data_IF_664196355037
#
_entry.id   IF_664196355037
#
_cell.length_a   1.000
_cell.length_b   1.000
_cell.length_c   1.000
_cell.angle_alpha   90.00
_cell.angle_beta   90.00
_cell.angle_gamma   90.00
#
_symmetry.space_group_name_H-M   'P 1'
#
loop_
_entity.id
_entity.type
_entity.pdbx_description
1 polymer ?
#
# COMPACT_ATOMS: atom_id res chain seq x y z
N UNK A 1 -5.49 -14.51 10.67
CA UNK A 1 -4.90 -14.80 11.18
C UNK A 1 -3.80 -16.68 10.80
N UNK A 2 -5.12 -17.52 11.41
CA UNK A 2 -4.63 -18.52 11.41
C UNK A 2 -4.70 -19.06 10.09
N UNK A 3 -4.87 -18.69 8.87
CA UNK A 3 -4.65 -19.86 7.24
C UNK A 3 -3.43 -19.12 6.88
N UNK A 4 -2.60 -17.99 7.14
CA UNK A 4 -1.58 -17.14 7.04
C UNK A 4 0.10 -17.70 8.22
N UNK A 5 -0.13 -17.97 9.15
CA UNK A 5 0.48 -18.51 9.92
C UNK A 5 0.40 -20.28 10.31
N UNK A 6 -0.60 -20.63 10.59
CA UNK A 6 -0.83 -22.01 10.90
C UNK A 6 -0.91 -22.81 9.58
N UNK A 7 -1.63 -22.43 8.41
CA UNK A 7 -1.18 -23.42 7.09
C UNK A 7 -0.79 -22.53 6.26
N UNK A 8 -0.07 -21.47 6.18
CA UNK A 8 0.72 -21.03 4.90
C UNK A 8 2.03 -20.34 5.44
N UNK A 9 2.29 -21.04 6.71
CA UNK A 9 3.95 -20.44 7.64
C UNK A 9 4.11 -19.63 7.46
N UNK A 10 3.58 -18.52 7.65
CA UNK A 10 3.89 -16.79 7.46
C UNK A 10 3.60 -16.52 6.34
N UNK A 11 3.28 -17.24 5.16
CA UNK A 11 3.72 -16.73 3.64
C UNK A 11 1.85 -16.25 3.48
N UNK A 12 2.03 -15.03 2.33
CA UNK A 12 1.12 -14.20 2.13
C UNK A 12 1.23 -14.03 0.26
N UNK A 13 0.21 -13.98 -0.20
CA UNK A 13 0.09 -13.54 -1.68
C UNK A 13 0.91 -12.28 -2.19
N UNK A 14 1.52 -12.14 -3.08
CA UNK A 14 2.08 -10.87 -3.52
C UNK A 14 1.25 -9.65 -3.41
N UNK A 15 -0.36 -10.04 -3.68
CA UNK A 15 -1.37 -9.03 -3.56
C UNK A 15 -2.40 -9.64 -2.80
N UNK A 16 -1.99 -9.83 -1.81
CA UNK A 16 -2.79 -10.16 -0.25
C UNK A 16 -3.69 -11.19 -0.36
N UNK A 17 -3.73 -11.35 -1.35
CA UNK A 17 -4.38 -13.23 -1.31
C UNK A 17 -3.86 -14.38 -0.47
N UNK A 18 -4.82 -15.53 -0.29
CA UNK A 18 -4.37 -16.63 0.43
C UNK A 18 -3.07 -17.56 0.03
N UNK A 19 -2.18 -17.50 0.28
CA UNK A 19 -1.23 -17.58 -0.69
C UNK A 19 -0.95 -19.46 -1.02
N UNK A 20 -2.26 -20.51 0.11
CA UNK A 20 -2.62 -21.71 -0.52
C UNK A 20 -3.32 -22.06 -2.00
N UNK A 21 -3.29 -20.80 -2.96
CA UNK A 21 -4.23 -20.66 -3.70
C UNK A 21 -3.10 -20.63 -5.09
N UNK A 22 -3.47 -21.05 -6.12
CA UNK A 22 -2.78 -21.43 -7.45
C UNK A 22 -2.46 -20.06 -7.55
N UNK A 23 -1.35 -19.73 -8.60
CA UNK A 23 -1.13 -18.12 -9.11
C UNK A 23 -0.97 -18.71 -10.44
N UNK A 24 -1.76 -17.44 -11.33
CA UNK A 24 -2.23 -15.66 -10.60
C UNK A 24 -3.06 -16.24 -9.49
N UNK A 25 -3.50 -16.04 -8.29
CA UNK A 25 -4.30 -15.43 -7.60
C UNK A 25 -4.80 -14.08 -7.74
N UNK A 26 -6.76 -14.07 -7.28
CA UNK A 26 -7.42 -13.21 -8.26
C UNK A 26 -6.84 -11.45 -7.95
N UNK A 27 -6.04 -11.18 -7.14
CA UNK A 27 -5.68 -10.08 -7.13
C UNK A 27 -4.05 -9.44 -7.98
N UNK A 28 -3.69 -10.73 -8.19
CA UNK A 28 -1.79 -11.09 -9.23
C UNK A 28 -2.26 -10.89 -10.73
N UNK A 29 -1.46 -10.21 -11.65
CA UNK A 29 -1.31 -9.98 -12.35
C UNK A 29 -1.82 -11.32 -13.51
N UNK A 30 -2.77 -11.44 -14.82
CA UNK A 30 -3.67 -12.09 -14.84
C UNK A 30 -4.06 -12.80 -14.62
N UNK A 31 -5.38 -12.36 -13.50
CA UNK A 31 -7.01 -12.89 -12.92
C UNK A 31 -7.46 -11.45 -13.07
N UNK A 32 -8.14 -11.90 -12.21
CA UNK A 32 -9.84 -11.15 -12.12
C UNK A 32 -9.66 -9.84 -12.17
N UNK A 33 -8.86 -9.16 -10.95
CA UNK A 33 -8.84 -7.68 -10.35
C UNK A 33 -7.61 -7.16 -10.77
N UNK A 34 -6.34 -8.28 -11.59
CA UNK A 34 -5.57 -7.28 -12.31
C UNK A 34 -5.60 -7.27 -13.93
N UNK A 35 -6.40 -6.31 -14.07
CA UNK A 35 -7.12 -5.46 -15.44
C UNK A 35 -6.12 -5.29 -16.69
N UNK A 36 -5.17 -4.92 -16.63
CA UNK A 36 -4.06 -4.12 -16.89
C UNK A 36 -4.28 -2.49 -17.51
N UNK A 37 -4.73 -1.85 -16.29
CA UNK A 37 -5.19 -0.80 -16.26
C UNK A 37 -3.56 -0.03 -15.82
N UNK A 38 -3.35 0.91 -16.13
CA UNK A 38 -2.75 2.04 -15.52
C UNK A 38 -3.01 2.99 -14.96
N UNK A 39 -3.56 2.94 -13.36
CA UNK A 39 -4.33 3.53 -12.67
C UNK A 39 -3.83 5.47 -12.41
N UNK A 40 -2.67 5.16 -12.49
CA UNK A 40 -1.75 6.64 -12.18
C UNK A 40 -0.46 6.54 -12.88
N UNK A 41 0.07 7.70 -13.65
CA UNK A 41 0.96 7.86 -14.12
C UNK A 41 1.98 9.07 -13.39
N UNK A 42 3.30 8.32 -12.72
CA UNK A 42 4.19 9.78 -12.03
C UNK A 42 5.83 10.13 -12.78
N UNK A 43 6.13 10.99 -12.82
CA UNK A 43 7.58 11.27 -13.51
C UNK A 43 8.52 10.37 -12.16
N UNK A 44 9.77 10.53 -12.30
CA UNK A 44 10.95 9.51 -11.51
C UNK A 44 11.25 10.50 -10.73
N UNK A 45 11.42 10.27 -9.64
CA UNK A 45 12.20 10.79 -8.18
C UNK A 45 10.76 12.13 -7.85
N UNK A 46 9.54 11.30 -8.48
CA UNK A 46 8.43 12.38 -7.88
C UNK A 46 7.82 12.21 -6.60
N UNK A 47 7.82 13.05 -5.53
CA UNK A 47 7.03 12.92 -4.21
C UNK A 47 5.47 12.91 -4.57
N UNK A 48 5.13 11.58 -3.92
CA UNK A 48 3.61 11.23 -4.06
C UNK A 48 3.01 11.13 -2.77
N UNK A 49 1.42 11.33 -2.75
CA UNK A 49 0.96 11.20 -1.94
C UNK A 49 0.16 9.98 -1.72
N UNK A 50 0.24 8.39 -1.50
CA UNK A 50 -0.28 7.79 -0.73
C UNK A 50 -1.58 7.61 -0.29
N UNK A 51 -2.94 6.99 -0.51
CA UNK A 51 -4.18 7.40 0.88
C UNK A 51 -4.15 5.48 1.39
N UNK A 52 -4.03 5.49 2.33
CA UNK A 52 -4.91 4.42 2.89
C UNK A 52 -5.88 4.44 4.10
N UNK A 53 -6.78 3.97 3.92
CA UNK A 53 -8.14 3.53 4.11
C UNK A 53 -7.74 2.88 5.39
N UNK A 54 -7.55 2.95 6.48
CA UNK A 54 -8.04 1.80 7.78
C UNK A 54 -9.19 2.04 8.15
N UNK A 55 -10.00 1.01 8.05
CA UNK A 55 -11.42 0.88 8.48
C UNK A 55 -10.90 0.26 10.34
N UNK A 56 -10.06 -0.92 10.52
CA UNK A 56 -9.66 -0.78 11.95
C UNK A 56 -8.30 -0.84 12.16
N UNK A 57 -8.09 -0.29 12.99
CA UNK A 57 -6.32 0.36 13.88
C UNK A 57 -5.73 -0.61 14.28
N UNK A 58 -4.93 -1.92 13.82
CA UNK A 58 -4.46 -2.73 14.29
C UNK A 58 -2.85 -2.77 14.58
N UNK A 59 -2.59 -1.40 14.69
CA UNK A 59 -0.83 -0.27 15.16
C UNK A 59 -0.24 -1.45 14.15
N UNK A 60 1.33 -0.86 13.71
CA UNK A 60 2.47 -1.43 13.34
C UNK A 60 2.72 -0.29 12.49
N UNK A 61 3.32 -1.10 11.02
CA UNK A 61 3.42 -0.07 9.99
C UNK A 61 2.90 -0.48 8.55
N UNK A 62 3.71 0.51 7.75
CA UNK A 62 3.06 0.12 6.29
C UNK A 62 4.65 0.18 5.76
N UNK A 63 4.75 -0.23 4.63
CA UNK A 63 5.48 -0.28 3.72
C UNK A 63 4.99 -0.32 2.92
N UNK A 64 6.08 0.46 1.88
CA UNK A 64 5.16 0.69 0.05
C UNK A 64 6.56 0.01 -0.45
N UNK A 65 6.31 -0.75 -2.42
CA UNK A 65 7.33 -0.89 -2.81
C UNK A 65 6.71 -0.85 -3.95
N UNK A 66 7.68 -0.74 -5.10
CA UNK A 66 7.71 -1.14 -6.43
C UNK A 66 7.97 -2.28 -6.93
N UNK A 67 7.28 -2.98 -8.35
CA UNK A 67 7.74 -4.24 -8.88
C UNK A 67 7.87 -3.62 -10.13
N UNK A 68 8.62 -3.38 -11.34
CA UNK A 68 8.68 -2.78 -12.68
C UNK A 68 9.10 -4.02 -13.35
N UNK A 69 7.59 -4.08 -13.61
CA UNK A 69 7.16 -5.38 -14.75
C UNK A 69 7.69 -4.85 -16.59
N UNK A 70 8.27 -5.96 -17.03
CA UNK A 70 8.73 -5.67 -18.67
C UNK A 70 7.26 -5.63 -19.17
N UNK A 71 6.12 -6.55 -19.08
CA UNK A 71 4.86 -6.02 -19.76
C UNK A 71 3.55 -6.75 -18.78
N UNK A 72 2.53 -6.80 -19.80
CA UNK A 72 1.45 -6.55 -18.83
C UNK A 72 1.03 -8.70 -18.51
N UNK A 73 2.28 -9.18 -19.00
CA UNK A 73 1.61 -10.62 -18.99
C UNK A 73 2.97 -10.85 -17.66
N UNK A 74 3.69 -10.29 -17.03
CA UNK A 74 5.21 -10.57 -16.61
C UNK A 74 4.21 -10.84 -15.37
N UNK A 75 4.61 -11.65 -14.52
CA UNK A 75 3.97 -11.87 -12.96
C UNK A 75 4.95 -11.47 -11.89
N UNK A 76 4.26 -10.34 -10.54
CA UNK A 76 5.06 -9.21 -10.07
C UNK A 76 5.19 -10.73 -9.12
N UNK A 77 6.49 -10.36 -8.36
CA UNK A 77 6.90 -11.62 -7.54
C UNK A 77 7.57 -10.33 -6.18
N UNK A 78 7.64 -12.08 -5.10
CA UNK A 78 8.22 -10.54 -3.92
C UNK A 78 9.69 -10.50 -3.92
N UNK A 79 10.78 -11.27 -4.49
CA UNK A 79 11.90 -10.64 -5.23
C UNK A 79 11.87 -9.44 -5.67
N UNK A 80 11.37 -8.75 -6.58
CA UNK A 80 10.84 -7.51 -7.25
C UNK A 80 10.34 -6.51 -6.32
N UNK A 81 9.91 -6.43 -5.43
CA UNK A 81 9.09 -5.57 -4.54
C UNK A 81 10.36 -5.43 -3.48
N UNK A 82 10.94 -6.92 -2.91
CA UNK A 82 11.92 -6.52 -2.50
C UNK A 82 13.05 -5.63 -2.57
N UNK A 83 13.75 -5.70 -3.77
CA UNK A 83 14.92 -5.02 -5.07
C UNK A 83 14.23 -3.73 -4.73
N UNK A 84 12.90 -2.72 -4.66
CA UNK A 84 12.37 -1.76 -4.76
C UNK A 84 11.72 -1.28 -3.75
N UNK A 85 12.21 -1.17 -2.70
CA UNK A 85 11.37 -0.67 -1.87
C UNK A 85 11.24 0.68 -1.72
N UNK A 86 10.22 1.37 -1.28
CA UNK A 86 9.98 3.02 -1.45
C UNK A 86 10.36 3.72 0.04
N UNK A 87 11.00 4.93 -0.64
CA UNK A 87 10.98 6.21 0.85
C UNK A 87 10.06 6.09 1.13
N UNK A 88 9.36 6.29 2.53
CA UNK A 88 8.54 7.30 3.04
C UNK A 88 9.97 8.54 3.68
N UNK A 89 8.58 9.72 3.27
CA UNK A 89 8.74 11.08 4.00
C UNK A 89 8.32 11.58 5.21
N UNK A 90 6.90 11.13 4.94
CA UNK A 90 6.20 11.64 6.42
C UNK A 90 6.36 10.61 7.65
N UNK A 91 6.25 11.19 8.76
CA UNK A 91 6.49 10.47 9.94
C UNK A 91 7.94 9.59 10.26
N UNK A 92 8.97 9.61 9.41
CA UNK A 92 10.12 9.23 9.83
C UNK A 92 11.18 9.29 11.16
N UNK A 93 10.55 9.48 11.93
CA UNK A 93 11.12 9.57 13.42
C UNK A 93 12.61 9.05 13.55
N UNK A 94 13.88 10.01 14.35
CA UNK A 94 14.94 9.45 14.17
C UNK A 94 15.25 8.18 14.29
N UNK A 95 15.11 6.96 14.66
CA UNK A 95 15.00 5.54 14.88
C UNK A 95 13.96 4.30 14.12
N UNK A 96 14.21 5.24 13.06
CA UNK A 96 12.50 4.40 12.21
C UNK A 96 13.38 4.06 10.90
N UNK A 97 13.11 2.88 10.53
CA UNK A 97 13.84 3.09 8.94
C UNK A 97 13.27 3.59 7.95
N UNK A 98 13.92 4.79 6.85
CA UNK A 98 13.16 5.55 5.89
C UNK A 98 12.19 4.68 5.03
N UNK A 99 11.88 3.37 5.46
CA UNK A 99 11.12 2.99 4.26
C UNK A 99 9.72 2.28 5.07
N UNK A 100 9.75 2.92 6.39
CA UNK A 100 8.88 2.31 7.28
C UNK A 100 7.58 3.65 7.46
N UNK A 101 6.75 3.77 7.32
CA UNK A 101 5.52 4.56 8.20
C UNK A 101 4.85 3.68 9.40
N UNK A 102 5.20 4.12 10.38
CA UNK A 102 4.43 3.71 11.92
C UNK A 102 3.41 4.33 12.20
N UNK A 103 2.29 3.64 12.00
CA UNK A 103 1.03 4.07 12.48
C UNK A 103 1.53 5.04 14.18
N UNK A 104 0.55 6.50 13.49
CA UNK A 104 1.14 7.31 14.72
C UNK A 104 -0.13 7.19 15.94
N UNK A 105 -1.01 6.60 15.69
CA UNK A 105 -1.83 6.86 16.74
C UNK A 105 -3.19 5.35 16.23
N UNK A 106 -3.40 4.65 17.28
CA UNK A 106 -4.76 3.59 17.23
C UNK A 106 -5.94 4.08 16.26
N UNK A 107 -6.35 5.39 16.28
CA UNK A 107 -7.47 5.79 15.22
C UNK A 107 -7.58 5.29 13.82
N UNK A 108 -8.58 4.83 13.13
CA UNK A 108 -8.87 4.35 11.94
C UNK A 108 -9.14 5.55 11.06
N UNK A 109 -9.54 5.36 9.84
CA UNK A 109 -9.90 7.02 8.93
C UNK A 109 -8.48 6.64 7.84
N UNK A 110 -8.39 7.84 7.29
CA UNK A 110 -7.43 7.97 6.21
C UNK A 110 -6.19 8.54 6.72
N UNK A 111 -4.99 7.97 6.36
CA UNK A 111 -3.64 8.13 6.30
C UNK A 111 -3.04 8.67 4.88
N UNK A 112 -2.37 9.70 5.52
CA UNK A 112 -1.82 10.47 3.84
C UNK A 112 -0.48 10.07 4.30
N UNK A 113 -0.04 9.30 2.65
CA UNK A 113 1.42 8.69 3.79
C UNK A 113 2.10 9.78 2.53
N UNK A 114 2.97 10.83 2.28
CA UNK A 114 4.43 11.05 1.29
C UNK A 114 5.04 10.39 1.18
N UNK A 115 5.41 9.46 -0.39
CA UNK A 115 6.93 8.49 -0.74
C UNK A 115 7.74 9.22 -1.80
N UNK A 116 8.62 9.06 -1.73
CA UNK A 116 9.55 9.42 -3.12
C UNK A 116 9.99 8.13 -3.89
N UNK A 117 9.62 8.61 -5.10
CA UNK A 117 9.71 7.50 -6.37
C UNK A 117 11.25 7.44 -6.62
N UNK A 118 11.78 6.00 -7.19
CA UNK A 118 13.26 6.47 -7.43
C UNK A 118 13.79 7.32 -8.57
N UNK A 119 14.76 8.11 -8.63
CA UNK A 119 14.85 9.17 -9.45
C UNK A 119 15.34 8.32 -11.32
N UNK A 120 15.74 6.95 -11.40
CA UNK A 120 16.14 6.77 -12.07
C UNK A 120 16.27 5.22 -12.34
N UNK A 121 14.14 5.33 -12.23
CA UNK A 121 13.03 4.09 -12.11
C UNK A 121 12.18 4.58 -13.14
N UNK A 122 12.23 4.04 -14.12
CA UNK A 122 11.04 4.11 -15.07
C UNK A 122 10.77 3.11 -15.67
N UNK A 123 9.20 3.16 -15.91
CA UNK A 123 8.33 1.14 -15.87
C UNK A 123 6.71 2.14 -16.89
N UNK A 124 6.80 1.22 -18.11
CA UNK A 124 5.23 1.25 -18.15
C UNK A 124 4.41 0.42 -17.04
N UNK A 125 4.94 -0.51 -16.89
CA UNK A 125 3.65 -1.54 -16.16
C UNK A 125 4.19 -1.81 -14.41
N UNK A 126 4.54 -0.85 -14.06
CA UNK A 126 4.64 -0.77 -12.76
C UNK A 126 3.56 -1.72 -11.74
N UNK A 127 3.95 -2.20 -10.86
CA UNK A 127 2.90 -2.57 -9.69
C UNK A 127 3.55 -2.28 -8.24
N UNK A 128 2.54 -1.29 -7.63
CA UNK A 128 2.78 -0.25 -6.62
C UNK A 128 1.92 -1.14 -5.53
N UNK A 129 2.88 -1.52 -4.55
CA UNK A 129 2.45 -2.31 -3.39
C UNK A 129 2.72 -2.07 -1.98
N UNK A 130 1.21 -1.63 -1.50
CA UNK A 130 1.02 -1.32 -0.26
C UNK A 130 1.11 -2.73 0.71
N UNK A 131 2.19 -2.66 2.08
CA UNK A 131 2.07 -3.76 2.77
C UNK A 131 2.48 -3.48 4.17
N UNK A 132 1.34 -3.77 4.73
CA UNK A 132 0.41 -3.53 6.76
C UNK A 132 1.32 -4.58 7.07
N UNK A 133 1.84 -4.67 8.06
CA UNK A 133 2.47 -5.81 9.29
C UNK A 133 1.52 -5.03 10.38
N UNK A 134 0.72 -5.84 11.22
CA UNK A 134 0.06 -5.40 11.93
C UNK A 134 1.01 -5.03 13.36
N UNK A 135 0.47 -4.63 14.53
CA UNK A 135 1.13 -5.18 16.15
C UNK A 135 0.84 -5.30 16.86
N UNK A 136 -0.86 -5.85 16.89
CA UNK A 136 -1.52 -6.12 18.08
C UNK A 136 -1.82 -7.32 18.57
N UNK A 137 -0.64 -8.72 18.26
CA UNK A 137 -0.95 -9.79 19.12
C UNK A 137 0.50 -9.74 19.72
N UNK A 138 0.06 -10.38 20.69
CA UNK A 138 1.24 -10.71 21.92
C UNK A 138 2.31 -11.94 20.99
N UNK A 139 3.87 -12.09 21.17
CA UNK A 139 4.59 -12.98 20.81
C UNK A 139 5.70 -12.73 21.04
N UNK A 140 6.87 -13.87 20.51
CA UNK A 140 8.08 -14.10 21.16
C UNK A 140 9.10 -12.83 20.10
N UNK A 141 9.52 -12.01 21.20
CA UNK A 141 10.29 -11.39 20.08
C UNK A 141 12.08 -11.95 19.60
N UNK A 142 12.08 -12.96 20.13
CA UNK A 142 13.35 -13.43 19.57
C UNK A 142 15.03 -13.18 20.29
N UNK A 143 14.13 -12.32 21.34
CA UNK A 143 15.31 -12.05 22.66
C UNK A 143 15.28 -13.30 23.96
N UNK A 144 14.71 -13.83 23.77
CA UNK A 144 13.69 -14.46 24.89
C UNK A 144 12.73 -13.57 25.80
N UNK A 145 12.29 -12.53 25.36
CA UNK A 145 11.45 -11.54 26.05
C UNK A 145 9.72 -11.50 24.84
N UNK A 146 9.05 -11.65 25.39
CA UNK A 146 7.76 -11.53 24.98
C UNK A 146 7.26 -9.85 24.58
N UNK A 147 6.64 -9.50 24.24
CA UNK A 147 5.61 -8.36 23.62
C UNK A 147 5.04 -8.59 22.88
N UNK A 148 4.24 -6.77 22.72
CA UNK A 148 3.05 -6.53 21.81
C UNK A 148 4.13 -6.14 20.66
N UNK A 149 3.19 -6.84 19.36
CA UNK A 149 3.64 -6.54 18.32
C UNK A 149 4.92 -7.54 17.75
N UNK A 150 5.17 -8.30 18.57
CA UNK A 150 6.12 -9.23 18.66
C UNK A 150 5.26 -10.40 18.02
N UNK A 151 6.64 -11.38 17.51
CA UNK A 151 6.00 -13.15 16.19
C UNK A 151 5.10 -12.90 16.02
N UNK A 152 4.14 -13.26 15.25
CA UNK A 152 3.28 -13.78 13.74
C UNK A 152 2.36 -12.30 14.54
N UNK A 153 2.18 -11.62 13.16
CA UNK A 153 1.70 -10.87 13.07
C UNK A 153 0.54 -10.28 11.99
N UNK A 154 -0.97 -10.08 12.04
CA UNK A 154 -1.76 -9.97 10.52
C UNK A 154 -0.81 -9.51 9.56
N UNK A 155 -0.80 -9.27 8.28
CA UNK A 155 -0.49 -8.53 7.22
C UNK A 155 -1.25 -8.75 6.31
N UNK A 156 -1.73 -7.76 5.63
CA UNK A 156 -2.34 -7.01 4.65
C UNK A 156 -1.74 -6.61 3.27
N UNK A 157 -1.79 -6.99 2.40
CA UNK A 157 -1.45 -6.58 0.91
C UNK A 157 -2.41 -6.02 0.35
N UNK A 158 -1.93 -4.79 -1.19
CA UNK A 158 -2.73 -4.24 -1.63
C UNK A 158 -1.87 -4.00 -3.02
N UNK A 159 -2.39 -4.09 -4.67
CA UNK A 159 -1.43 -3.99 -5.41
C UNK A 159 -2.26 -2.79 -6.22
N UNK A 160 -1.38 -1.66 -7.03
CA UNK A 160 -2.26 -1.01 -8.04
C UNK A 160 -0.70 -0.98 -8.89
N UNK A 161 -1.89 -1.03 -10.17
CA UNK A 161 -0.71 -0.49 -11.41
C UNK A 161 -0.39 0.91 -12.19
N UNK A 162 0.53 0.84 -11.61
CA UNK A 162 0.92 2.35 -12.14
C UNK A 162 2.01 2.75 -13.52
N UNK A 163 2.15 3.76 -13.76
CA UNK A 163 3.65 4.00 -14.83
C UNK A 163 4.45 5.14 -14.02
N UNK A 164 5.78 4.92 -14.58
CA UNK A 164 6.77 6.22 -14.25
C UNK A 164 7.53 6.33 -14.98
N UNK A 165 7.28 7.80 -15.62
CA UNK A 165 8.28 8.17 -17.18
C UNK A 165 7.90 9.23 -16.94
N UNK A 166 9.00 9.87 -17.97
CA UNK A 166 9.64 11.43 -18.23
C UNK A 166 8.90 11.90 -19.25
N UNK A 167 8.02 11.35 -20.02
CA UNK A 167 7.05 11.48 -21.22
C UNK A 167 5.92 12.16 -20.82
N UNK A 168 5.82 12.46 -19.12
CA UNK A 168 4.21 12.85 -17.98
C UNK A 168 4.57 13.89 -17.72
N UNK A 169 5.90 14.85 -17.52
CA UNK A 169 5.73 15.98 -16.65
C UNK A 169 5.40 17.48 -17.71
N UNK A 170 4.58 17.13 -19.00
CA UNK A 170 3.97 18.21 -19.52
C UNK A 170 2.25 17.91 -18.60
N UNK A 171 2.14 19.01 -18.17
CA UNK A 171 0.32 19.59 -17.72
C UNK A 171 -0.46 18.91 -18.76
N UNK A 172 -1.07 17.53 -18.76
CA UNK A 172 -2.09 17.66 -19.53
C UNK A 172 -3.19 17.83 -18.42
N UNK A 173 -4.90 18.10 -18.09
CA UNK A 173 -5.33 18.47 -17.08
C UNK A 173 -6.11 17.11 -16.58
N UNK A 174 -5.67 15.78 -17.38
CA UNK A 174 -5.97 15.12 -16.07
C UNK A 174 -5.13 14.34 -15.26
N UNK A 175 -4.59 14.49 -14.44
CA UNK A 175 -4.50 14.48 -13.17
C UNK A 175 -5.68 14.76 -12.33
N UNK A 176 -6.96 13.85 -13.07
CA UNK A 176 -7.69 13.56 -11.78
C UNK A 176 -7.06 12.89 -10.61
N UNK A 177 -6.45 13.77 -9.73
CA UNK A 177 -6.62 12.91 -8.33
C UNK A 177 -7.97 13.00 -7.95
N UNK A 178 -8.52 12.02 -7.33
CA UNK A 178 -9.94 11.76 -6.63
C UNK A 178 -9.99 12.93 -6.12
N UNK A 179 -10.81 13.82 -6.20
CA UNK A 179 -11.48 14.97 -5.04
C UNK A 179 -12.57 14.10 -4.28
N UNK A 180 -12.51 14.36 -3.33
CA UNK A 180 -13.22 13.57 -2.66
C UNK A 180 -14.55 14.34 -2.56
N UNK A 181 -15.85 13.89 -3.15
CA UNK A 181 -16.53 14.86 -3.07
C UNK A 181 -17.11 15.60 -2.17
N UNK A 182 -17.22 16.82 -2.16
CA UNK A 182 -17.25 17.36 -1.53
C UNK A 182 -19.06 17.54 -0.56
N UNK A 183 -19.23 16.78 0.31
CA UNK A 183 -20.41 16.83 0.29
C UNK A 183 -21.36 18.03 0.76
N UNK A 184 -22.08 18.63 -0.42
CA UNK A 184 -22.92 19.64 -0.16
C UNK A 184 -23.75 19.66 1.28
N UNK A 185 -23.32 20.54 2.18
CA UNK A 185 -24.12 20.54 3.11
C UNK A 185 -25.22 20.72 2.85
N UNK A 186 -26.51 19.99 3.35
CA UNK A 186 -28.01 20.14 3.03
C UNK A 186 -28.10 21.56 3.60
N UNK A 187 -28.59 22.28 3.12
CA UNK A 187 -29.56 23.51 3.44
C UNK A 187 -30.34 23.46 5.12
N UNK A 188 -30.31 24.32 5.98
CA UNK A 188 -30.84 23.90 6.97
C UNK A 188 -32.85 24.14 6.74
N UNK A 189 -33.30 22.82 7.33
CA UNK A 189 -34.97 23.35 6.71
C UNK A 189 -35.20 24.30 7.66
N UNK A 190 -36.47 25.20 7.03
CA UNK A 190 -37.07 26.23 7.36
C UNK A 190 -38.24 26.04 8.26
N UNK A 191 -37.56 25.69 10.02
CA UNK A 191 -38.87 26.13 10.55
C UNK A 191 -39.64 26.68 10.51
N UNK A 192 -41.28 26.49 10.19
CA UNK A 192 -42.00 27.41 10.27
C UNK A 192 -42.69 27.06 11.64
N UNK A 193 -42.39 28.44 12.34
CA UNK A 193 -42.94 28.81 13.72
C UNK A 193 -45.05 28.82 13.65
N UNK A 194 -45.02 28.08 13.95
CA UNK A 194 -46.85 28.04 14.46
C UNK A 194 -46.95 29.20 15.41
#
# INVERSE_FOLDING_TARGET
MSVQWQDNGGRCGVCGDDYALPRPRRHETGNTYARNITVRRYAPGQLIDLVVDVETNHLGHFEFALCPRSSWEEAETEECFDMHPLTVVTGTGPNQPPTRYRLPTAANGLYMIQVRLPERLTCEYCVLRWHWRSANNWGDCGNGKMGLGCGPQETYRNCADVAIGNRIGLRGPLGANAVPKRFRATKPMKVHRI
#
